data_IF_443960844051
#
_entry.id   IF_443960844051
#
_cell.length_a   1.000
_cell.length_b   1.000
_cell.length_c   1.000
_cell.angle_alpha   90.00
_cell.angle_beta   90.00
_cell.angle_gamma   90.00
#
_symmetry.space_group_name_H-M   'P 1'
#
loop_
_entity.id
_entity.type
_entity.pdbx_description
1 polymer ?
#
# COMPACT_ATOMS: atom_id res chain seq x y z
N UNK A 1 18.52 19.93 -13.09
CA UNK A 1 17.88 18.31 -14.16
C UNK A 1 18.74 17.30 -13.89
N UNK A 2 18.05 16.64 -12.17
CA UNK A 2 19.19 15.01 -12.03
C UNK A 2 18.87 14.19 -12.92
N UNK A 3 19.45 13.53 -13.99
CA UNK A 3 19.57 12.33 -14.69
C UNK A 3 18.85 11.66 -13.80
N UNK A 4 17.70 11.09 -13.77
CA UNK A 4 17.26 9.77 -13.02
C UNK A 4 17.80 8.40 -13.61
N UNK A 5 18.49 7.58 -13.02
CA UNK A 5 19.05 6.15 -13.70
C UNK A 5 18.02 5.64 -13.92
N UNK A 6 17.23 4.83 -15.20
CA UNK A 6 16.27 4.02 -15.31
C UNK A 6 17.04 3.14 -15.21
N UNK A 7 16.71 1.77 -14.46
CA UNK A 7 16.99 0.54 -14.04
C UNK A 7 16.67 -0.17 -15.73
N UNK A 8 17.53 -1.16 -16.36
CA UNK A 8 16.83 -1.46 -17.25
C UNK A 8 16.76 -3.45 -16.67
N UNK A 9 15.89 -3.67 -16.96
CA UNK A 9 15.85 -5.45 -17.01
C UNK A 9 15.78 -6.59 -17.88
N UNK A 10 16.51 -7.20 -18.29
CA UNK A 10 16.96 -8.61 -19.36
C UNK A 10 15.07 -9.01 -19.53
N UNK A 11 13.84 -9.37 -18.53
CA UNK A 11 13.09 -10.02 -18.61
C UNK A 11 11.89 -9.38 -17.49
N UNK A 12 10.88 -10.03 -17.59
CA UNK A 12 9.96 -9.64 -17.02
C UNK A 12 9.94 -9.97 -15.79
N UNK A 13 9.74 -11.05 -14.84
CA UNK A 13 10.10 -11.76 -13.86
C UNK A 13 11.80 -11.15 -13.05
N UNK A 14 12.20 -10.54 -13.96
CA UNK A 14 13.73 -10.45 -13.38
C UNK A 14 12.96 -8.52 -12.58
N UNK A 15 12.30 -7.77 -13.87
CA UNK A 15 11.43 -6.55 -13.09
C UNK A 15 10.36 -6.23 -11.74
N UNK A 16 9.81 -7.77 -11.73
CA UNK A 16 8.67 -8.11 -11.00
C UNK A 16 9.47 -8.72 -9.66
N UNK A 17 10.56 -9.22 -9.69
CA UNK A 17 11.66 -9.67 -8.45
C UNK A 17 11.60 -8.09 -7.94
N UNK A 18 12.02 -7.41 -8.39
CA UNK A 18 12.96 -6.15 -8.39
C UNK A 18 11.92 -5.06 -7.25
N UNK A 19 10.80 -5.19 -7.91
CA UNK A 19 9.78 -4.42 -6.90
C UNK A 19 9.42 -4.99 -4.97
N UNK A 20 10.31 -6.12 -4.89
CA UNK A 20 10.25 -6.75 -3.62
C UNK A 20 11.36 -6.41 -3.16
N UNK A 21 11.86 -5.90 -1.67
CA UNK A 21 12.65 -5.51 -0.82
C UNK A 21 12.82 -7.15 0.29
N UNK A 22 13.58 -7.59 -0.47
CA UNK A 22 13.73 -9.16 0.17
C UNK A 22 14.25 -9.13 1.38
N UNK A 23 15.15 -8.23 1.67
CA UNK A 23 16.29 -8.48 2.80
C UNK A 23 15.75 -6.73 3.11
N UNK A 24 14.87 -6.04 4.48
CA UNK A 24 14.70 -4.87 4.68
C UNK A 24 15.21 -4.36 5.84
N UNK A 25 15.99 -3.53 5.59
CA UNK A 25 16.55 -2.79 6.52
C UNK A 25 16.06 -1.31 7.29
N UNK A 26 16.60 -0.70 8.32
CA UNK A 26 16.09 0.14 8.51
C UNK A 26 15.83 1.69 8.04
N UNK A 27 16.38 1.50 6.91
CA UNK A 27 16.71 2.75 6.26
C UNK A 27 14.57 2.50 4.89
N UNK A 28 14.91 1.35 4.85
CA UNK A 28 13.73 1.00 3.96
C UNK A 28 12.36 1.28 4.87
N UNK A 29 12.64 0.71 6.34
CA UNK A 29 11.45 0.81 7.09
C UNK A 29 11.43 2.36 6.94
N UNK A 30 12.11 3.24 7.65
CA UNK A 30 11.55 5.10 7.65
C UNK A 30 11.30 5.33 5.97
N UNK A 31 11.90 4.64 5.38
CA UNK A 31 11.19 5.65 4.13
C UNK A 31 9.12 4.95 3.93
N UNK A 32 9.37 3.79 4.20
CA UNK A 32 8.16 3.11 3.96
C UNK A 32 7.19 3.95 4.96
N UNK A 33 7.37 3.99 6.41
CA UNK A 33 6.69 4.90 7.57
C UNK A 33 6.63 6.40 7.11
N UNK A 34 7.31 7.08 6.25
CA UNK A 34 7.03 8.34 6.03
C UNK A 34 6.34 8.31 5.35
N UNK A 35 6.55 7.53 4.03
CA UNK A 35 4.54 7.18 3.26
C UNK A 35 3.92 6.95 3.39
N UNK A 36 3.53 6.03 5.02
CA UNK A 36 2.60 5.77 5.45
C UNK A 36 1.89 7.44 6.21
N UNK A 37 2.40 8.05 7.03
CA UNK A 37 3.00 9.16 7.64
C UNK A 37 1.92 10.82 6.37
N UNK A 38 2.30 10.32 5.15
CA UNK A 38 2.22 11.36 3.98
C UNK A 38 0.49 10.74 3.50
N UNK A 39 -0.10 10.00 3.93
CA UNK A 39 -1.48 9.26 3.67
C UNK A 39 -2.24 9.80 4.83
N UNK A 40 -3.66 10.50 4.37
CA UNK A 40 -4.70 10.79 5.63
C UNK A 40 -4.52 9.09 5.99
N UNK A 41 -4.58 9.13 7.76
CA UNK A 41 -5.41 7.68 8.08
C UNK A 41 -6.96 8.60 8.33
N UNK A 42 -7.80 7.28 7.40
CA UNK A 42 -8.99 7.10 7.08
C UNK A 42 -9.76 6.89 8.46
N UNK A 43 -10.47 7.64 9.34
CA UNK A 43 -10.86 6.92 10.37
C UNK A 43 -11.46 5.60 10.13
N UNK A 44 -11.15 4.64 10.32
CA UNK A 44 -11.74 3.42 10.22
C UNK A 44 -12.92 3.46 11.29
N UNK A 45 -14.17 2.73 10.99
CA UNK A 45 -14.89 2.77 12.70
C UNK A 45 -14.31 1.85 13.42
N UNK A 46 -14.98 1.95 14.75
CA UNK A 46 -14.42 1.24 15.52
C UNK A 46 -15.73 0.15 15.60
N UNK A 47 -15.30 -1.33 16.45
CA UNK A 47 -16.69 -1.70 16.56
C UNK A 47 -16.32 -3.32 15.99
N UNK A 48 -17.30 -4.22 16.32
CA UNK A 48 -17.88 -5.88 15.94
C UNK A 48 -18.68 -5.59 14.97
N UNK A 49 -18.57 -5.86 13.40
CA UNK A 49 -20.02 -5.28 12.50
C UNK A 49 -19.99 -6.66 11.96
N UNK A 50 -21.42 -6.99 12.13
CA UNK A 50 -21.82 -8.38 11.28
C UNK A 50 -22.49 -8.02 10.13
N UNK A 51 -21.56 -9.26 9.17
CA UNK A 51 -22.59 -8.99 7.79
C UNK A 51 -22.91 -10.21 7.55
N UNK A 52 -24.14 -9.88 6.59
CA UNK A 52 -24.42 -12.38 6.02
C UNK A 52 -23.79 -12.36 4.84
N UNK A 53 -22.93 -11.55 3.91
CA UNK A 53 -22.27 -11.46 3.02
C UNK A 53 -20.73 -10.53 2.41
N UNK A 54 -19.62 -10.67 1.88
CA UNK A 54 -18.50 -10.25 1.62
C UNK A 54 -19.21 -8.88 1.22
N UNK A 55 -20.29 -8.88 -0.11
CA UNK A 55 -20.80 -7.72 -1.01
C UNK A 55 -21.44 -6.56 -0.21
N UNK A 56 -22.01 -7.18 1.64
CA UNK A 56 -22.42 -5.95 1.80
C UNK A 56 -21.05 -5.05 3.00
N UNK A 57 -20.28 -6.09 3.16
CA UNK A 57 -19.13 -5.45 4.08
C UNK A 57 -18.42 -4.87 3.24
N UNK A 58 -18.04 -4.83 1.41
CA UNK A 58 -17.66 -4.00 0.84
C UNK A 58 -18.45 -2.54 0.54
N UNK A 59 -19.16 -2.44 0.42
CA UNK A 59 -20.71 -1.51 0.12
C UNK A 59 -20.44 -0.49 1.47
N UNK A 60 -20.57 -1.38 2.58
CA UNK A 60 -20.61 -0.30 4.07
C UNK A 60 -18.66 0.64 4.21
N UNK A 61 -17.94 -0.54 3.60
CA UNK A 61 -16.68 0.08 3.27
C UNK A 61 -16.11 1.13 2.40
N UNK A 62 -17.08 0.79 1.28
CA UNK A 62 -16.91 2.26 0.30
C UNK A 62 -17.85 3.61 0.58
N UNK A 63 -18.53 3.37 1.85
CA UNK A 63 -19.70 4.05 2.52
C UNK A 63 -18.62 5.06 3.28
N UNK A 64 -18.01 4.40 4.23
CA UNK A 64 -16.68 4.98 4.85
C UNK A 64 -15.65 5.60 3.97
N UNK A 65 -15.05 5.55 2.88
CA UNK A 65 -14.51 5.68 2.30
C UNK A 65 -14.85 7.40 1.67
N UNK A 66 -15.73 6.92 1.39
CA UNK A 66 -16.24 8.48 0.50
C UNK A 66 -16.54 9.51 1.60
N UNK A 67 -16.69 9.57 2.78
CA UNK A 67 -16.94 10.33 3.93
C UNK A 67 -15.70 11.71 4.13
#
# INVERSE_FOLDING_TARGET
MRRGWVKKFRTLEEAEGDLWVMEPDQSYYRRVLSLLDAFPRNPSPRGIFKYQTLEEAQRERERWSRG
#
